data_IF_313442528210
#
_entry.id   IF_313442528210
#
_cell.length_a   1.000
_cell.length_b   1.000
_cell.length_c   1.000
_cell.angle_alpha   90.00
_cell.angle_beta   90.00
_cell.angle_gamma   90.00
#
_symmetry.space_group_name_H-M   'P 1'
#
loop_
_entity.id
_entity.type
_entity.pdbx_description
1 polymer ?
#
# COMPACT_ATOMS: atom_id res chain seq x y z
N UNK A 1 21.32 -19.59 -2.21
CA UNK A 1 22.08 -18.59 -2.89
C UNK A 1 21.88 -17.06 -2.52
N UNK A 2 23.40 -16.92 -2.23
CA UNK A 2 23.94 -15.91 -1.19
C UNK A 2 23.61 -14.64 -2.36
N UNK A 3 22.68 -14.13 -2.03
CA UNK A 3 22.27 -12.56 -2.60
C UNK A 3 23.60 -11.72 -2.81
N UNK A 4 23.89 -11.43 -3.76
CA UNK A 4 24.79 -10.59 -4.26
C UNK A 4 25.21 -9.29 -3.43
N UNK A 5 26.38 -8.89 -2.75
CA UNK A 5 26.70 -7.96 -2.43
C UNK A 5 26.82 -6.58 -2.50
N UNK A 6 25.32 -5.83 -2.02
CA UNK A 6 24.95 -4.86 -2.57
C UNK A 6 25.50 -3.60 -2.35
N UNK A 7 25.91 -2.74 -3.51
CA UNK A 7 26.86 -1.62 -2.72
C UNK A 7 26.28 -0.39 -3.15
N UNK A 8 24.94 -0.74 -3.18
CA UNK A 8 23.78 0.67 -2.97
C UNK A 8 23.12 0.72 -1.77
N UNK A 9 23.20 1.47 -0.64
CA UNK A 9 22.22 2.38 0.33
C UNK A 9 20.60 1.76 0.31
N UNK A 10 19.95 1.76 0.84
CA UNK A 10 18.79 1.65 0.88
C UNK A 10 17.99 2.90 0.44
N UNK A 11 17.34 3.17 -0.34
CA UNK A 11 16.76 4.52 -0.95
C UNK A 11 15.71 4.58 -1.25
N UNK A 12 14.85 3.98 -0.06
CA UNK A 12 13.19 4.53 0.06
C UNK A 12 13.00 5.75 0.05
N UNK A 13 12.39 6.45 -0.81
CA UNK A 13 11.84 8.20 -0.57
C UNK A 13 11.05 8.05 0.67
N UNK A 14 11.72 9.57 1.32
CA UNK A 14 11.15 10.23 2.57
C UNK A 14 10.19 11.16 2.32
N UNK A 15 9.90 11.93 3.14
CA UNK A 15 9.36 13.39 3.59
C UNK A 15 10.36 14.29 3.29
N UNK A 16 11.80 14.32 4.22
CA UNK A 16 12.68 14.65 4.09
C UNK A 16 13.38 13.77 3.21
N UNK A 17 13.70 12.96 3.06
CA UNK A 17 14.79 12.43 2.08
C UNK A 17 13.61 12.30 0.31
N UNK A 18 13.70 13.01 -0.37
CA UNK A 18 12.36 13.06 -1.35
C UNK A 18 12.96 12.33 -2.20
N UNK A 19 13.01 11.66 -3.56
CA UNK A 19 13.23 11.01 -4.56
C UNK A 19 13.22 12.10 -5.84
N UNK A 20 14.28 12.28 -6.12
CA UNK A 20 14.18 12.39 -7.67
C UNK A 20 13.35 12.20 -8.66
N UNK A 21 12.28 12.10 -9.27
CA UNK A 21 11.61 12.17 -10.39
C UNK A 21 11.58 12.99 -11.47
N UNK A 22 11.04 12.82 -12.24
CA UNK A 22 11.16 13.47 -14.03
C UNK A 22 10.15 14.67 -13.20
N UNK A 23 8.70 14.42 -12.75
CA UNK A 23 7.81 15.46 -12.06
C UNK A 23 8.44 15.85 -11.22
N UNK A 24 9.40 15.94 -10.70
CA UNK A 24 10.07 16.59 -9.40
C UNK A 24 10.24 15.86 -8.25
N UNK A 25 10.67 16.16 -7.21
CA UNK A 25 10.84 15.92 -6.04
C UNK A 25 9.44 14.63 -5.84
N UNK A 26 9.87 13.63 -5.10
CA UNK A 26 8.80 12.74 -4.14
C UNK A 26 8.71 12.46 -2.94
N UNK A 27 7.72 13.07 -1.77
CA UNK A 27 7.18 12.63 -1.07
C UNK A 27 6.42 11.15 -0.58
N UNK A 28 7.14 10.71 -0.31
CA UNK A 28 5.79 9.19 0.52
C UNK A 28 5.20 9.32 2.28
N UNK A 29 4.15 9.52 2.57
CA UNK A 29 3.38 9.89 3.67
C UNK A 29 3.30 8.59 3.90
N UNK A 30 3.69 8.38 5.31
CA UNK A 30 3.18 7.14 6.03
C UNK A 30 1.98 7.27 7.00
N UNK A 31 1.28 6.58 6.15
CA UNK A 31 -0.03 6.36 7.44
C UNK A 31 -0.57 5.16 7.72
N UNK A 32 -0.22 4.41 9.50
CA UNK A 32 0.12 3.42 9.76
C UNK A 32 -1.75 2.62 9.23
N UNK A 33 -1.38 1.19 9.31
CA UNK A 33 -2.84 0.75 8.84
C UNK A 33 -3.49 1.51 8.28
N UNK A 34 -2.96 2.12 7.35
CA UNK A 34 -3.87 3.52 6.26
C UNK A 34 -4.89 4.23 6.89
N UNK A 35 -4.89 4.23 7.96
CA UNK A 35 -5.60 5.30 8.63
C UNK A 35 -5.52 6.40 8.66
N UNK A 36 -6.50 7.56 7.94
CA UNK A 36 -5.94 9.01 7.63
C UNK A 36 -7.37 9.51 8.18
N UNK A 37 -7.34 10.89 8.86
CA UNK A 37 -8.41 11.62 9.47
C UNK A 37 -8.78 12.24 8.39
N UNK A 38 -10.22 13.16 8.53
CA UNK A 38 -10.84 14.07 7.77
C UNK A 38 -9.56 15.10 7.92
N UNK A 39 -9.36 15.76 8.94
CA UNK A 39 -8.44 16.97 9.34
C UNK A 39 -6.94 16.57 8.21
N UNK A 40 -6.63 15.44 8.64
CA UNK A 40 -5.21 14.84 7.76
C UNK A 40 -5.47 14.95 5.91
N UNK A 41 -6.75 13.92 5.66
CA UNK A 41 -7.17 14.50 4.29
C UNK A 41 -7.22 16.13 3.61
N UNK A 42 -7.49 16.80 4.62
CA UNK A 42 -7.80 18.18 4.01
C UNK A 42 -6.14 18.31 4.15
N UNK A 43 -5.19 18.46 5.12
CA UNK A 43 -3.72 19.30 4.84
C UNK A 43 -3.44 18.33 3.63
N UNK A 44 -3.67 16.82 3.02
CA UNK A 44 -3.12 16.46 2.32
C UNK A 44 -3.58 16.92 0.84
N UNK A 45 -4.83 17.24 0.15
CA UNK A 45 -5.42 18.15 -0.39
C UNK A 45 -4.87 20.03 -0.50
N UNK A 46 -4.71 19.98 0.66
CA UNK A 46 -3.68 21.34 0.39
C UNK A 46 -2.93 21.31 0.42
N UNK A 47 -1.61 20.77 1.28
CA UNK A 47 -0.31 20.20 0.03
C UNK A 47 -0.37 19.91 -1.37
N UNK A 48 -1.40 18.87 -1.99
CA UNK A 48 -1.04 18.71 -3.20
C UNK A 48 -1.04 20.19 -4.12
N UNK A 49 -2.02 20.71 -4.14
CA UNK A 49 -2.46 21.70 -4.66
C UNK A 49 -1.06 23.29 -4.39
N UNK A 50 -0.75 23.45 -3.10
CA UNK A 50 -0.14 24.26 -3.31
C UNK A 50 1.59 24.26 -3.20
N UNK A 51 2.06 22.90 -2.96
CA UNK A 51 3.34 22.36 -3.26
C UNK A 51 3.34 21.28 -4.08
N UNK A 52 2.63 20.68 -4.64
CA UNK A 52 2.85 19.46 -5.75
C UNK A 52 2.33 19.71 -7.30
N UNK A 53 1.90 18.84 -7.61
CA UNK A 53 1.25 18.27 -8.91
C UNK A 53 -0.59 18.48 -8.85
N UNK A 54 -1.01 18.86 -7.82
CA UNK A 54 -2.71 18.99 -7.41
C UNK A 54 -3.12 17.41 -7.27
N UNK A 55 -2.29 16.67 -6.97
CA UNK A 55 -2.93 15.41 -6.61
C UNK A 55 -2.18 14.19 -5.65
N UNK A 56 -2.95 13.41 -4.61
CA UNK A 56 -2.41 12.41 -4.26
C UNK A 56 -2.69 11.13 -4.77
N UNK A 57 -1.29 10.38 -4.38
CA UNK A 57 -1.49 9.02 -4.85
C UNK A 57 -1.26 7.98 -3.82
N UNK A 58 -2.57 6.70 -3.66
CA UNK A 58 -2.33 5.82 -3.22
C UNK A 58 -1.17 4.60 -3.47
N UNK A 59 -0.49 4.31 -2.53
CA UNK A 59 0.43 3.16 -2.71
C UNK A 59 0.33 1.72 -2.52
N UNK A 60 1.10 0.67 -2.87
CA UNK A 60 0.55 -0.54 -3.30
C UNK A 60 0.81 -1.26 -1.45
N UNK A 61 1.04 -0.37 -0.43
CA UNK A 61 1.06 -1.00 1.00
C UNK A 61 0.82 0.43 1.83
N UNK A 62 -0.83 0.76 1.47
CA UNK A 62 -1.85 2.01 2.29
C UNK A 62 -0.77 3.25 2.43
N UNK A 63 0.19 3.69 2.19
CA UNK A 63 0.55 4.98 1.83
C UNK A 63 0.08 5.94 0.95
N UNK A 64 0.10 7.02 1.11
CA UNK A 64 0.32 8.13 0.01
C UNK A 64 1.45 9.09 -0.19
N UNK A 65 1.43 9.48 -1.75
CA UNK A 65 2.59 10.09 -1.98
C UNK A 65 1.72 11.51 -2.82
N UNK A 66 3.15 12.39 -3.04
CA UNK A 66 3.09 13.53 -2.90
C UNK A 66 4.03 13.69 -4.55
N UNK A 67 3.85 14.49 -5.55
CA UNK A 67 4.66 14.35 -6.38
C UNK A 67 4.93 15.63 -6.72
N UNK A 68 5.84 15.79 -7.97
CA UNK A 68 6.50 17.54 -7.99
C UNK A 68 6.13 18.47 -6.86
N UNK A 69 7.03 18.11 -6.33
CA UNK A 69 7.12 19.10 -5.25
C UNK A 69 7.79 20.58 -5.51
N UNK A 70 7.37 21.36 -5.62
CA UNK A 70 7.78 22.33 -6.54
C UNK A 70 8.51 23.68 -5.46
N UNK A 71 8.15 23.57 -4.24
CA UNK A 71 8.29 24.86 -3.12
C UNK A 71 9.13 24.12 -1.49
N UNK A 72 9.43 24.45 -1.13
CA UNK A 72 10.34 23.96 0.31
C UNK A 72 8.87 24.34 1.42
N UNK A 73 8.96 23.57 2.57
CA UNK A 73 7.63 23.91 3.68
C UNK A 73 6.65 22.17 3.56
N UNK A 74 6.75 21.57 2.18
CA UNK A 74 6.40 20.27 2.72
C UNK A 74 6.06 19.88 4.10
N UNK A 75 7.70 19.36 4.26
CA UNK A 75 7.85 18.33 5.43
C UNK A 75 7.41 18.94 6.80
N UNK A 76 7.57 20.46 7.12
CA UNK A 76 6.85 21.13 8.10
C UNK A 76 5.67 21.32 8.14
N UNK A 77 4.68 21.27 6.98
CA UNK A 77 3.01 21.19 7.20
C UNK A 77 2.63 19.56 7.31
N UNK A 78 3.23 18.74 6.74
CA UNK A 78 3.16 17.48 7.14
C UNK A 78 3.17 16.74 8.34
N UNK A 79 4.59 17.25 9.40
CA UNK A 79 4.75 17.23 10.94
C UNK A 79 3.36 17.82 11.64
N UNK A 80 3.25 19.01 11.50
CA UNK A 80 2.36 19.75 11.91
C UNK A 80 1.05 19.58 12.10
N UNK A 81 0.61 18.51 11.13
CA UNK A 81 -0.52 17.51 10.79
C UNK A 81 -0.55 16.54 11.06
N UNK A 82 0.74 15.76 12.08
CA UNK A 82 0.68 14.64 12.48
C UNK A 82 0.90 13.90 11.17
N UNK A 83 0.94 14.15 10.25
CA UNK A 83 0.99 13.37 8.64
C UNK A 83 2.60 12.28 8.98
N UNK A 84 3.59 12.45 9.70
CA UNK A 84 4.94 12.10 9.70
C UNK A 84 5.35 11.34 11.41
N UNK A 85 5.86 10.15 11.46
CA UNK A 85 5.97 9.23 12.30
C UNK A 85 7.31 9.89 13.43
N UNK A 86 7.95 10.13 12.96
CA UNK A 86 9.52 10.99 13.64
C UNK A 86 10.14 11.23 12.21
N UNK A 87 10.96 12.56 12.09
CA UNK A 87 12.34 12.74 11.55
C UNK A 87 13.01 11.41 11.01
N UNK A 88 13.51 10.84 12.25
CA UNK A 88 14.59 9.36 12.30
C UNK A 88 13.39 8.06 11.71
N UNK A 89 12.28 8.11 11.63
CA UNK A 89 11.71 6.84 11.60
C UNK A 89 10.76 7.21 10.16
N UNK A 90 11.08 7.73 9.37
CA UNK A 90 10.11 8.25 8.86
C UNK A 90 10.31 7.30 7.65
N UNK A 91 11.45 6.64 7.09
CA UNK A 91 12.39 6.20 6.16
C UNK A 91 11.97 4.76 6.18
N UNK A 92 11.40 3.97 7.79
CA UNK A 92 11.18 2.53 8.35
C UNK A 92 9.51 2.38 7.40
N UNK A 93 9.28 1.85 6.99
CA UNK A 93 8.01 1.20 5.81
C UNK A 93 7.09 1.19 6.71
N UNK A 94 5.88 1.44 5.67
CA UNK A 94 4.81 1.22 6.63
C UNK A 94 4.04 -0.05 7.41
N UNK A 95 3.46 0.22 8.07
CA UNK A 95 2.51 -0.87 8.91
C UNK A 95 1.19 -1.38 8.23
N UNK A 96 0.83 -2.15 7.75
CA UNK A 96 -0.02 -2.86 6.93
C UNK A 96 -1.14 -3.02 8.19
N UNK A 97 -2.47 -2.49 8.23
CA UNK A 97 -3.34 -3.81 8.63
C UNK A 97 -5.04 -4.33 7.78
N UNK A 98 -5.63 -4.90 8.37
CA UNK A 98 -6.66 -5.62 7.22
C UNK A 98 -7.73 -4.40 7.31
N UNK A 99 -7.63 -3.93 6.27
CA UNK A 99 -8.41 -2.59 6.35
C UNK A 99 -10.13 -2.81 6.31
N UNK A 100 -10.79 -3.66 6.17
CA UNK A 100 -11.55 -4.34 7.00
C UNK A 100 -12.05 -4.40 8.31
N UNK A 101 -10.91 -4.25 9.27
CA UNK A 101 -11.41 -4.83 10.75
C UNK A 101 -12.11 -3.60 10.80
N UNK A 102 -12.95 -4.22 12.03
CA UNK A 102 -13.83 -3.63 12.71
C UNK A 102 -15.16 -2.97 11.73
N UNK A 103 -15.11 -3.48 10.72
CA UNK A 103 -16.06 -2.91 8.89
C UNK A 103 -16.90 -4.41 9.01
N UNK A 104 -15.87 -5.24 8.91
CA UNK A 104 -17.06 -6.53 7.63
C UNK A 104 -16.17 -7.56 8.39
N UNK A 105 -16.41 -8.28 8.95
CA UNK A 105 -15.76 -9.73 9.40
C UNK A 105 -14.34 -9.86 10.30
N UNK A 106 -14.04 -11.10 10.09
CA UNK A 106 -12.52 -10.79 10.79
C UNK A 106 -13.01 -11.53 12.04
N UNK A 107 -11.68 -11.93 12.50
CA UNK A 107 -11.83 -12.81 13.95
C UNK A 107 -11.44 -12.44 14.85
N UNK A 108 -10.47 -11.13 14.68
CA UNK A 108 -10.46 -10.50 15.48
C UNK A 108 -10.07 -8.66 14.78
N UNK A 109 -10.22 -7.79 16.54
CA UNK A 109 -9.88 -6.28 15.93
C UNK A 109 -8.54 -6.08 15.64
N UNK A 110 -8.23 -5.45 14.98
CA UNK A 110 -6.91 -5.52 14.71
C UNK A 110 -6.04 -3.74 14.08
N UNK A 111 -7.34 -2.98 14.01
CA UNK A 111 -7.55 -1.49 14.69
C UNK A 111 -6.79 -0.90 16.27
N UNK A 112 -5.79 0.26 15.57
CA UNK A 112 -5.32 0.47 17.04
C UNK A 112 -3.70 -0.06 16.66
N UNK A 113 -3.75 -1.21 16.41
CA UNK A 113 -2.25 -1.75 16.80
C UNK A 113 -1.42 -1.69 15.93
N UNK A 114 -1.78 -1.29 14.36
CA UNK A 114 -0.23 -0.34 13.68
C UNK A 114 -0.23 0.92 14.21
N UNK A 115 -1.06 1.57 15.06
CA UNK A 115 -0.90 2.80 15.29
C UNK A 115 0.42 2.92 17.21
N UNK A 116 -0.19 1.41 17.11
CA UNK A 116 0.89 1.25 19.17
C UNK A 116 2.23 0.67 18.46
N UNK A 117 2.38 0.01 17.55
CA UNK A 117 3.63 -0.57 16.94
C UNK A 117 4.04 0.67 15.97
N UNK A 118 3.21 1.68 15.45
CA UNK A 118 4.15 3.31 15.36
C UNK A 118 5.07 3.75 16.47
N UNK A 119 3.77 4.20 17.43
CA UNK A 119 4.92 4.52 18.27
C UNK A 119 5.87 4.14 19.23
N UNK A 120 5.59 2.83 18.96
CA UNK A 120 6.69 1.95 20.08
C UNK A 120 7.97 1.85 19.11
N UNK A 121 7.96 1.41 17.67
CA UNK A 121 8.98 1.76 16.78
C UNK A 121 9.91 3.33 17.23
N UNK A 122 9.23 4.43 17.03
CA UNK A 122 9.95 5.39 16.92
C UNK A 122 10.75 5.87 18.42
N UNK A 123 10.13 4.73 20.10
CA UNK A 123 10.83 4.77 20.88
C UNK A 123 11.96 4.06 21.20
N UNK A 124 12.37 3.68 20.01
CA UNK A 124 13.56 2.35 19.65
C UNK A 124 14.13 2.64 18.30
N UNK A 125 15.40 3.82 18.64
CA UNK A 125 16.16 4.51 18.26
C UNK A 125 16.94 3.25 17.22
N UNK A 126 17.26 2.00 17.76
CA UNK A 126 17.62 1.12 17.13
C UNK A 126 17.15 0.30 15.71
N UNK A 127 15.84 1.22 15.89
CA UNK A 127 14.73 0.41 14.95
C UNK A 127 14.74 1.50 13.20
N UNK A 128 15.67 2.72 13.92
CA UNK A 128 15.63 3.62 12.55
C UNK A 128 15.95 3.13 11.56
N UNK A 129 17.32 2.43 11.57
CA UNK A 129 18.02 1.73 10.50
C UNK A 129 17.80 0.54 10.05
N UNK A 130 16.28 -0.16 10.25
CA UNK A 130 15.71 -0.78 9.63
C UNK A 130 15.60 -0.44 8.22
N UNK A 131 15.70 -1.36 6.88
CA UNK A 131 15.59 -1.58 5.90
C UNK A 131 14.17 -0.71 5.40
N UNK A 132 13.81 0.42 4.39
CA UNK A 132 12.71 1.05 4.06
C UNK A 132 12.14 0.31 3.15
N UNK A 133 12.63 -1.09 3.12
CA UNK A 133 12.08 -2.17 2.29
C UNK A 133 11.11 -3.13 3.68
N UNK A 134 11.91 -3.11 4.85
CA UNK A 134 11.51 -4.20 6.09
C UNK A 134 9.65 -3.67 6.55
N UNK A 135 9.12 -4.11 6.23
CA UNK A 135 7.42 -4.36 6.16
C UNK A 135 6.97 -5.21 7.27
N UNK A 136 5.52 -4.40 8.04
CA UNK A 136 5.14 -5.04 9.15
C UNK A 136 3.46 -5.39 8.96
N UNK A 137 2.93 -6.00 9.47
CA UNK A 137 1.67 -6.24 8.93
C UNK A 137 0.55 -6.33 10.40
N UNK A 138 -0.37 -6.56 10.50
CA UNK A 138 -1.56 -6.93 11.16
C UNK A 138 -2.60 -7.33 10.76
N UNK A 139 -2.98 -8.87 10.31
CA UNK A 139 -3.64 -9.53 9.78
C UNK A 139 -5.37 -9.97 10.83
N UNK A 140 -6.24 -9.53 10.36
CA UNK A 140 -6.96 -10.14 11.63
C UNK A 140 -7.85 -11.60 10.98
N UNK A 141 -7.35 -12.31 10.40
CA UNK A 141 -7.28 -13.72 10.36
C UNK A 141 -8.57 -13.85 8.72
N UNK A 142 -8.77 -12.93 8.23
CA UNK A 142 -9.06 -12.77 6.69
C UNK A 142 -7.98 -13.51 5.99
N UNK A 143 -6.73 -13.25 6.07
CA UNK A 143 -5.31 -13.58 5.72
C UNK A 143 -5.35 -12.56 4.04
N UNK A 144 -5.54 -11.30 4.36
CA UNK A 144 -6.39 -10.31 3.01
C UNK A 144 -4.57 -10.04 3.02
N UNK A 145 -3.91 -9.02 4.18
CA UNK A 145 -2.88 -8.62 4.31
C UNK A 145 -1.73 -9.50 4.32
N UNK A 146 -1.71 -10.55 5.26
CA UNK A 146 -1.07 -11.62 5.26
C UNK A 146 -0.14 -12.32 3.71
N UNK A 147 -1.39 -12.05 2.72
CA UNK A 147 -0.77 -12.64 1.15
C UNK A 147 -0.10 -11.40 0.89
N UNK A 148 -0.02 -10.22 1.55
CA UNK A 148 1.07 -9.42 1.21
C UNK A 148 2.83 -9.63 1.21
N UNK A 149 2.73 -10.43 1.78
CA UNK A 149 4.15 -11.52 2.70
C UNK A 149 4.73 -10.31 3.07
N UNK A 150 4.32 -9.67 3.94
CA UNK A 150 5.47 -9.02 5.12
C UNK A 150 6.47 -9.43 5.95
N UNK A 151 7.51 -8.81 6.08
CA UNK A 151 8.61 -9.20 6.49
C UNK A 151 8.26 -10.48 8.19
N UNK A 152 7.40 -9.14 8.78
CA UNK A 152 6.66 -10.07 10.44
C UNK A 152 5.45 -8.91 10.07
N UNK A 153 4.69 -10.44 10.15
CA UNK A 153 2.45 -10.17 10.44
C UNK A 153 2.50 -10.86 11.45
N UNK A 154 1.60 -10.59 12.77
CA UNK A 154 0.89 -10.84 13.43
C UNK A 154 -0.60 -11.49 12.61
N UNK A 155 -0.93 -12.74 12.38
CA UNK A 155 -2.06 -13.04 12.04
C UNK A 155 -3.31 -13.80 13.11
N UNK A 156 -4.24 -13.34 13.18
CA UNK A 156 -5.28 -13.43 14.42
C UNK A 156 -5.57 -14.75 13.46
N UNK A 157 -5.82 -16.09 14.85
CA UNK A 157 -6.13 -16.92 14.77
C UNK A 157 -7.72 -17.65 15.65
N UNK A 158 -8.01 -16.73 16.76
CA UNK A 158 -8.76 -16.27 17.24
C UNK A 158 -8.97 -14.91 18.21
N UNK A 159 -9.80 -14.43 18.43
CA UNK A 159 -10.37 -12.97 19.12
C UNK A 159 -9.19 -12.33 19.83
N UNK A 160 -8.55 -13.55 20.55
CA UNK A 160 -7.81 -12.98 21.34
C UNK A 160 -6.33 -13.38 21.18
N UNK A 161 -6.00 -14.16 20.29
CA UNK A 161 -4.34 -14.53 19.77
C UNK A 161 -4.63 -15.10 18.13
N UNK A 162 -3.18 -15.00 17.99
CA UNK A 162 -2.56 -15.00 16.37
C UNK A 162 -1.50 -15.66 16.37
N UNK A 163 -0.98 -15.93 14.92
CA UNK A 163 0.10 -16.32 14.73
C UNK A 163 1.16 -15.51 14.46
N UNK A 164 2.80 -15.85 14.39
CA UNK A 164 3.43 -14.76 13.59
C UNK A 164 4.11 -15.54 12.80
N UNK A 165 3.75 -14.81 11.69
CA UNK A 165 4.57 -15.32 9.87
C UNK A 165 6.03 -14.31 9.66
N UNK A 166 6.74 -14.77 9.22
CA UNK A 166 7.83 -14.37 8.74
C UNK A 166 7.62 -14.55 7.06
N UNK A 167 7.69 -13.37 6.33
CA UNK A 167 7.94 -13.42 5.31
C UNK A 167 6.88 -14.12 4.71
N UNK A 168 5.54 -14.30 5.16
CA UNK A 168 4.55 -14.54 4.73
C UNK A 168 4.59 -16.16 5.28
N UNK A 169 5.30 -16.67 5.59
CA UNK A 169 5.36 -18.30 6.40
C UNK A 169 4.72 -18.02 7.42
N UNK A 170 3.52 -18.59 8.13
CA UNK A 170 3.26 -19.24 9.25
C UNK A 170 4.85 -19.67 10.05
N UNK A 171 4.68 -19.47 11.39
CA UNK A 171 6.26 -19.84 12.54
C UNK A 171 5.98 -21.36 13.27
N UNK A 172 4.57 -21.02 13.77
CA UNK A 172 3.79 -21.78 14.65
C UNK A 172 3.97 -21.25 16.02
N UNK A 173 4.31 -19.76 16.06
CA UNK A 173 4.70 -19.10 16.99
C UNK A 173 4.01 -18.09 17.69
N UNK A 174 2.11 -18.96 18.39
CA UNK A 174 1.34 -18.16 19.18
C UNK A 174 1.56 -16.95 19.92
N UNK A 175 1.36 -15.62 19.87
CA UNK A 175 1.21 -14.36 20.58
C UNK A 175 -0.61 -14.53 20.86
N UNK A 176 -0.61 -13.68 22.17
CA UNK A 176 -1.88 -12.91 22.50
C UNK A 176 -1.90 -11.53 21.59
N UNK A 177 -2.90 -11.21 21.55
CA UNK A 177 -3.39 -9.89 20.37
C UNK A 177 -2.68 -8.71 21.65
N UNK A 178 -3.18 -8.65 23.02
CA UNK A 178 -2.03 -7.54 23.56
C UNK A 178 -0.53 -7.64 23.17
N UNK A 179 0.09 -8.93 23.22
CA UNK A 179 1.49 -8.66 23.33
C UNK A 179 2.03 -8.77 21.80
N UNK A 180 0.81 -8.63 20.71
CA UNK A 180 1.31 -8.66 19.66
C UNK A 180 2.14 -7.76 18.94
N UNK A 181 2.02 -6.72 19.34
CA UNK A 181 3.27 -5.72 19.05
C UNK A 181 4.66 -5.37 19.43
N UNK A 182 4.47 -6.11 20.61
CA UNK A 182 5.83 -6.27 21.48
C UNK A 182 6.56 -7.61 20.91
N UNK A 183 5.81 -8.73 20.22
CA UNK A 183 6.23 -9.87 19.24
C UNK A 183 6.90 -9.44 17.70
N UNK A 184 6.05 -8.41 17.29
CA UNK A 184 6.85 -7.81 16.20
C UNK A 184 8.08 -6.95 16.11
N UNK A 185 8.04 -6.24 17.30
CA UNK A 185 9.46 -5.49 17.45
C UNK A 185 10.18 -6.61 17.81
N UNK A 186 10.11 -7.53 18.56
CA UNK A 186 11.50 -8.19 19.38
C UNK A 186 11.83 -9.18 17.86
N UNK A 187 10.95 -9.32 16.92
CA UNK A 187 11.27 -9.96 15.44
C UNK A 187 12.50 -9.03 14.58
N UNK A 188 11.91 -7.50 14.98
CA UNK A 188 12.47 -6.08 13.80
C UNK A 188 13.81 -6.20 14.64
N UNK A 189 14.23 -6.10 16.38
CA UNK A 189 14.90 -6.12 16.21
C UNK A 189 16.38 -7.34 16.19
N UNK A 190 15.62 -8.24 16.52
CA UNK A 190 16.35 -9.47 16.06
C UNK A 190 17.06 -9.74 14.41
N UNK A 191 16.11 -9.23 13.77
CA UNK A 191 16.43 -9.04 12.52
C UNK A 191 17.69 -7.92 12.24
N UNK A 192 17.26 -6.51 12.64
CA UNK A 192 18.35 -5.47 12.57
C UNK A 192 19.68 -5.93 13.18
N UNK A 193 19.89 -6.96 14.49
CA UNK A 193 20.76 -7.86 14.89
C UNK A 193 21.82 -8.50 13.47
N UNK A 194 20.81 -9.21 12.87
CA UNK A 194 21.56 -10.17 12.07
C UNK A 194 21.56 -10.09 10.66
N UNK A 195 20.72 -9.36 10.13
CA UNK A 195 20.66 -8.86 8.68
C UNK A 195 21.76 -8.79 7.99
N UNK A 196 22.76 -8.61 8.47
CA UNK A 196 24.14 -8.11 7.84
C UNK A 196 23.56 -7.32 6.36
N UNK A 197 23.49 -7.99 5.32
CA UNK A 197 23.19 -6.91 3.93
C UNK A 197 21.75 -6.82 3.59
N UNK A 198 20.98 -7.88 3.92
CA UNK A 198 19.68 -8.41 3.70
C UNK A 198 18.51 -7.12 4.04
N UNK A 199 17.82 -7.05 2.73
CA UNK A 199 17.03 -5.77 3.41
C UNK A 199 15.56 -6.43 3.97
N UNK A 200 15.56 -8.02 3.94
CA UNK A 200 14.06 -8.61 3.65
C UNK A 200 14.38 -10.01 4.89
N UNK A 201 13.55 -10.40 5.67
CA UNK A 201 13.61 -11.68 6.41
C UNK A 201 14.12 -12.38 5.02
N UNK A 202 13.20 -12.37 4.23
CA UNK A 202 13.11 -13.32 3.21
C UNK A 202 14.23 -13.54 2.79
N UNK A 203 15.50 -12.58 2.49
CA UNK A 203 16.76 -12.72 2.34
C UNK A 203 17.88 -13.57 2.96
N UNK A 204 17.18 -13.88 4.58
CA UNK A 204 17.89 -14.75 5.28
C UNK A 204 18.16 -16.19 5.02
N UNK A 205 19.19 -16.49 5.42
CA UNK A 205 19.35 -18.26 5.43
C UNK A 205 18.59 -18.83 5.58
N UNK A 206 17.96 -18.47 7.40
CA UNK A 206 17.63 -18.86 8.52
C UNK A 206 16.28 -17.46 8.90
N UNK A 207 15.45 -17.80 8.44
CA UNK A 207 14.41 -16.69 9.26
C UNK A 207 14.11 -16.77 10.76
N UNK A 208 13.85 -18.48 11.00
CA UNK A 208 13.75 -18.62 12.34
C UNK A 208 13.91 -18.53 13.21
N UNK A 209 15.60 -18.23 13.22
CA UNK A 209 16.28 -17.63 14.11
C UNK A 209 15.93 -16.32 15.21
N UNK A 210 15.26 -15.44 14.13
CA UNK A 210 14.58 -13.97 14.81
C UNK A 210 13.44 -14.71 15.64
N UNK A 211 12.97 -15.90 15.56
CA UNK A 211 12.10 -16.11 16.92
C UNK A 211 12.79 -16.09 17.81
N UNK A 212 11.70 -16.56 19.05
CA UNK A 212 12.48 -16.48 20.49
C UNK A 212 12.54 -17.84 21.13
N UNK A 213 13.29 -18.46 21.46
CA UNK A 213 12.80 -20.10 21.83
C UNK A 213 11.84 -20.26 23.09
N UNK A 214 11.07 -21.39 22.63
CA UNK A 214 9.84 -21.40 22.65
C UNK A 214 9.25 -22.41 22.48
N UNK A 215 7.61 -23.24 22.70
CA UNK A 215 7.06 -24.25 21.97
C UNK A 215 6.62 -23.56 21.07
N UNK A 216 7.06 -24.57 19.67
CA UNK A 216 5.54 -24.38 18.25
C UNK A 216 4.90 -25.08 18.15
N UNK A 217 3.81 -24.57 17.80
CA UNK A 217 3.12 -25.59 17.32
C UNK A 217 3.32 -25.69 15.63
N UNK A 218 2.57 -26.81 15.05
CA UNK A 218 2.93 -27.06 13.81
C UNK A 218 1.97 -26.25 12.94
N UNK A 219 2.41 -25.66 12.06
CA UNK A 219 2.40 -23.87 10.97
C UNK A 219 1.21 -24.79 10.26
N UNK A 220 0.06 -24.30 10.46
CA UNK A 220 -1.14 -24.90 9.60
C UNK A 220 -1.31 -23.95 8.19
N UNK A 221 -1.56 -24.15 6.71
CA UNK A 221 -1.79 -23.61 5.63
C UNK A 221 -2.99 -22.84 5.40
N UNK A 222 -3.08 -21.76 5.77
CA UNK A 222 -4.14 -20.64 5.74
C UNK A 222 -4.09 -19.78 4.43
N UNK A 223 -4.88 -19.76 3.65
CA UNK A 223 -5.14 -19.41 2.48
C UNK A 223 -5.14 -17.60 2.68
N UNK A 224 -4.10 -17.10 1.84
CA UNK A 224 -4.25 -15.57 1.30
C UNK A 224 -5.93 -15.36 0.63
N UNK A 225 -6.41 -14.57 1.02
CA UNK A 225 -7.37 -13.93 0.17
C UNK A 225 -7.84 -12.25 0.56
N UNK A 226 -6.89 -12.07 -0.86
CA UNK A 226 -7.45 -10.24 -1.43
C UNK A 226 -8.99 -10.22 -1.36
N UNK A 227 -9.69 -10.16 -0.59
CA UNK A 227 -11.15 -9.62 -0.24
C UNK A 227 -11.37 -8.26 -1.10
N UNK A 228 -12.85 -7.78 -2.12
CA UNK A 228 -12.93 -7.20 -2.77
C UNK A 228 -13.36 -5.68 -1.70
N UNK A 229 -11.97 -4.53 -1.82
CA UNK A 229 -12.17 -3.21 -0.72
C UNK A 229 -13.13 -2.53 -1.55
N UNK A 230 -13.68 -2.40 -2.84
CA UNK A 230 -14.26 -1.90 -3.36
C UNK A 230 -16.04 -1.89 -3.41
N UNK A 231 -17.07 -1.13 -3.81
CA UNK A 231 -18.10 -1.51 -3.49
C UNK A 231 -18.87 -1.49 -1.76
N UNK A 232 -20.03 -2.13 -1.87
CA UNK A 232 -20.47 -2.32 -0.28
C UNK A 232 -20.01 -3.25 0.40
N UNK A 233 -19.52 -2.97 1.57
CA UNK A 233 -18.76 -3.71 2.69
C UNK A 233 -19.25 -3.62 3.91
N UNK A 234 -20.55 -4.97 3.68
CA UNK A 234 -21.62 -5.25 4.27
C UNK A 234 -22.52 -3.88 4.73
N UNK A 235 -23.07 -4.19 5.81
CA UNK A 235 -23.54 -2.61 6.46
C UNK A 235 -22.89 -1.10 6.87
N UNK A 236 -21.43 -1.41 7.25
CA UNK A 236 -20.87 -0.52 8.01
C UNK A 236 -19.38 0.13 6.88
N UNK A 237 -19.80 0.15 6.02
CA UNK A 237 -18.94 0.96 4.90
C UNK A 237 -18.62 0.80 3.36
N UNK A 238 -17.89 1.41 2.90
CA UNK A 238 -18.49 1.50 1.24
C UNK A 238 -16.62 1.62 1.26
N UNK A 239 -16.00 0.95 -0.08
CA UNK A 239 -15.19 1.13 -0.53
C UNK A 239 -15.20 1.48 -2.27
N UNK A 240 -14.48 2.73 -2.25
CA UNK A 240 -13.94 3.41 -3.32
C UNK A 240 -12.58 3.12 -4.41
N UNK A 241 -12.81 3.20 -5.55
CA UNK A 241 -11.41 2.93 -6.50
C UNK A 241 -11.10 4.00 -7.77
N UNK A 242 -10.45 5.21 -6.79
CA UNK A 242 -9.46 6.29 -7.47
C UNK A 242 -8.83 5.47 -8.78
N UNK A 243 -8.94 6.53 -9.50
CA UNK A 243 -8.47 5.92 -10.90
C UNK A 243 -6.83 5.85 -10.55
N UNK A 244 -6.01 4.79 -11.20
CA UNK A 244 -5.03 4.39 -10.95
C UNK A 244 -4.37 4.87 -9.50
N UNK A 245 -5.30 4.82 -8.63
CA UNK A 245 -4.83 5.25 -7.33
C UNK A 245 -4.70 6.76 -7.09
N UNK A 246 -5.20 7.53 -8.26
CA UNK A 246 -4.78 8.97 -7.73
C UNK A 246 -5.68 9.83 -7.58
N UNK A 247 -5.85 10.63 -6.23
CA UNK A 247 -7.32 11.82 -5.84
C UNK A 247 -6.50 13.21 -6.22
N UNK A 248 -7.73 13.69 -6.38
CA UNK A 248 -7.42 14.85 -6.82
C UNK A 248 -7.63 15.56 -5.32
N UNK A 249 -7.48 17.15 -4.94
CA UNK A 249 -7.39 17.54 -4.15
C UNK A 249 -8.98 17.24 -3.72
N UNK A 250 -9.85 17.78 -4.87
CA UNK A 250 -11.41 18.21 -4.62
C UNK A 250 -11.98 16.62 -4.12
N UNK A 251 -11.38 15.43 -4.29
CA UNK A 251 -11.70 14.19 -3.94
C UNK A 251 -11.62 14.06 -2.30
N UNK A 252 -10.35 13.92 -2.12
CA UNK A 252 -9.92 14.33 -0.62
C UNK A 252 -10.69 15.48 0.22
N UNK A 253 -11.25 16.35 -0.07
CA UNK A 253 -11.90 17.20 0.76
C UNK A 253 -13.29 16.92 0.61
N UNK A 254 -13.88 16.54 -0.35
CA UNK A 254 -15.14 15.26 0.18
C UNK A 254 -15.45 14.16 0.39
N UNK A 255 -14.01 13.39 0.36
CA UNK A 255 -13.92 12.45 1.42
C UNK A 255 -13.62 12.97 3.00
N UNK A 256 -13.38 13.90 3.27
CA UNK A 256 -12.86 14.48 4.86
C UNK A 256 -14.55 15.03 4.95
N UNK A 257 -15.06 15.17 4.30
CA UNK A 257 -16.43 15.64 4.62
C UNK A 257 -17.30 14.69 4.76
N UNK A 258 -17.14 13.64 4.26
CA UNK A 258 -18.18 12.36 4.84
C UNK A 258 -17.21 11.40 5.20
N UNK A 259 -16.39 11.44 6.16
CA UNK A 259 -15.80 10.62 7.08
C UNK A 259 -17.25 9.53 8.22
N UNK A 260 -17.77 10.55 8.51
CA UNK A 260 -18.75 10.12 9.50
C UNK A 260 -19.12 10.17 10.47
N UNK A 261 -19.21 9.01 11.42
CA UNK A 261 -19.00 9.18 13.04
C UNK A 261 -17.77 8.21 13.14
N UNK A 262 -17.54 8.11 12.40
CA UNK A 262 -15.93 7.22 12.15
C UNK A 262 -14.89 8.08 12.11
N UNK A 263 -14.89 9.37 11.42
CA UNK A 263 -13.87 10.29 11.25
C UNK A 263 -12.76 10.05 10.72
N UNK A 264 -12.84 8.71 9.86
CA UNK A 264 -11.57 8.75 9.18
C UNK A 264 -11.71 7.96 7.54
N UNK A 265 -10.72 7.86 6.81
CA UNK A 265 -10.71 6.87 5.96
C UNK A 265 -10.03 5.83 5.82
N UNK A 266 -9.61 4.08 5.48
CA UNK A 266 -8.73 3.72 5.17
C UNK A 266 -8.15 3.50 4.20
N UNK A 267 -6.52 3.85 3.43
CA UNK A 267 -6.27 4.23 2.47
C UNK A 267 -5.59 2.19 2.17
N UNK A 268 -6.28 1.76 1.33
CA UNK A 268 -5.79 0.31 1.37
C UNK A 268 -4.25 0.18 0.46
N UNK A 269 -3.60 -1.46 0.53
CA UNK A 269 -2.69 -2.01 0.32
C UNK A 269 -2.92 -2.47 -1.80
N UNK A 270 -4.50 -1.88 -2.07
CA UNK A 270 -4.59 -2.10 -3.37
C UNK A 270 -4.86 -1.04 -3.92
N UNK A 271 -4.75 0.17 -3.05
CA UNK A 271 -4.86 1.42 -4.03
C UNK A 271 -6.55 1.85 -4.12
N UNK A 272 -7.46 1.14 -3.03
CA UNK A 272 -8.46 1.93 -3.10
C UNK A 272 -8.58 2.43 -1.57
N UNK A 273 -9.75 2.96 -1.65
CA UNK A 273 -10.06 3.54 -0.26
C UNK A 273 -11.60 3.03 0.46
N UNK A 274 -11.73 2.66 1.80
CA UNK A 274 -12.42 2.39 2.32
C UNK A 274 -12.66 3.62 4.02
N UNK A 275 -14.21 3.83 3.71
CA UNK A 275 -14.83 4.77 4.14
C UNK A 275 -15.91 3.97 5.32
N UNK A 276 -15.83 3.88 6.37
CA UNK A 276 -15.96 3.29 7.68
C UNK A 276 -17.53 4.12 7.33
N UNK A 277 -19.29 3.83 7.84
CA UNK A 277 -20.14 3.91 8.17
C UNK A 277 -20.58 5.05 7.15
N UNK A 278 -20.28 4.95 5.77
CA UNK A 278 -20.93 5.93 4.72
C UNK A 278 -22.53 5.58 4.21
N UNK A 279 -22.68 6.63 4.62
CA UNK A 279 -23.91 6.69 4.03
C UNK A 279 -24.24 6.93 2.96
N UNK A 280 -26.09 6.82 2.02
CA UNK A 280 -26.09 6.53 1.11
C UNK A 280 -25.66 8.21 -0.04
N UNK A 281 -26.05 9.04 0.96
CA UNK A 281 -25.53 10.25 0.54
C UNK A 281 -24.46 10.54 0.03
N UNK A 282 -23.40 10.19 1.40
CA UNK A 282 -21.77 10.12 0.81
C UNK A 282 -21.34 9.48 -0.04
N UNK A 283 -21.99 8.49 -0.79
CA UNK A 283 -21.88 7.51 -1.61
C UNK A 283 -22.16 8.45 -2.81
N UNK A 284 -23.32 8.63 -2.69
CA UNK A 284 -23.56 9.56 -4.29
C UNK A 284 -22.59 10.82 -4.53
N UNK A 285 -22.60 11.50 -3.81
CA UNK A 285 -21.54 12.81 -3.31
C UNK A 285 -20.44 12.30 -4.00
N UNK A 286 -19.25 10.87 -3.79
CA UNK A 286 -18.30 10.91 -3.44
C UNK A 286 -18.12 10.08 -5.42
N UNK A 287 -19.42 9.35 -5.59
CA UNK A 287 -19.38 9.09 -6.93
C UNK A 287 -19.34 10.41 -8.12
N UNK A 288 -19.88 10.86 -7.46
CA UNK A 288 -20.42 12.35 -8.42
C UNK A 288 -19.15 13.57 -8.65
N UNK A 289 -18.18 13.14 -7.37
CA UNK A 289 -16.55 13.55 -7.31
C UNK A 289 -16.12 12.54 -8.31
N UNK A 290 -16.20 11.86 -8.90
CA UNK A 290 -15.95 10.96 -9.86
C UNK A 290 -14.82 9.46 -8.70
N UNK A 291 -15.07 9.30 -7.70
CA UNK A 291 -14.67 8.12 -7.33
C UNK A 291 -15.34 6.87 -7.21
N UNK A 292 -14.96 5.66 -8.21
CA UNK A 292 -16.14 4.52 -8.13
C UNK A 292 -16.05 3.53 -7.03
N UNK A 293 -17.21 3.01 -6.77
CA UNK A 293 -17.45 1.88 -6.38
C UNK A 293 -17.56 0.45 -7.05
N UNK A 294 -17.43 0.42 -8.06
CA UNK A 294 -16.97 -0.46 -9.11
C UNK A 294 -15.75 -1.43 -8.82
N UNK A 295 -15.93 -2.16 -8.18
CA UNK A 295 -14.26 -3.15 -8.82
C UNK A 295 -13.89 -2.87 -10.02
N UNK A 296 -14.14 -3.00 -11.13
CA UNK A 296 -13.90 -2.85 -12.58
C UNK A 296 -12.87 -1.71 -12.60
N UNK A 297 -13.55 -0.69 -11.82
CA UNK A 297 -12.20 0.53 -11.57
C UNK A 297 -10.74 0.05 -11.38
N UNK A 298 -10.45 -1.10 -10.66
CA UNK A 298 -9.04 -1.61 -10.45
C UNK A 298 -8.86 -2.47 -11.43
N UNK A 299 -9.75 -2.97 -12.58
CA UNK A 299 -8.85 -3.68 -13.72
C UNK A 299 -8.07 -3.34 -14.37
N UNK A 300 -7.89 -2.14 -14.49
CA UNK A 300 -7.34 -0.96 -15.86
C UNK A 300 -5.76 -0.63 -14.32
N UNK A 301 -4.68 -0.66 -14.53
CA UNK A 301 -3.71 -0.09 -13.26
C UNK A 301 -2.70 -0.12 -14.44
N UNK A 302 -1.78 1.80 -14.01
CA UNK A 302 -1.45 1.48 -14.74
C UNK A 302 0.16 2.67 -13.75
N UNK A 303 1.13 2.28 -14.03
CA UNK A 303 2.36 3.17 -13.27
C UNK A 303 2.17 4.82 -13.48
N UNK A 304 3.45 5.10 -13.22
CA UNK A 304 3.51 7.07 -13.33
C UNK A 304 3.03 7.29 -14.43
N UNK A 305 4.07 6.51 -15.47
CA UNK A 305 4.66 7.02 -16.95
C UNK A 305 5.13 7.84 -16.86
N UNK A 306 5.30 8.89 -18.57
CA UNK A 306 5.56 9.56 -18.67
C UNK A 306 4.67 11.11 -18.15
N UNK A 307 4.72 12.09 -17.97
CA UNK A 307 5.49 12.77 -17.52
C UNK A 307 6.28 12.45 -16.93
N UNK A 308 5.87 11.92 -15.49
CA UNK A 308 6.31 11.38 -13.95
C UNK A 308 7.81 10.58 -14.06
N UNK A 309 8.06 10.26 -15.14
CA UNK A 309 9.35 8.97 -15.29
C UNK A 309 9.78 9.11 -16.08
N UNK A 310 11.06 9.37 -15.82
CA UNK A 310 11.98 9.02 -16.83
C UNK A 310 12.82 8.20 -17.34
N UNK A 311 12.32 6.91 -16.50
CA UNK A 311 12.45 5.52 -17.25
C UNK A 311 11.28 5.48 -18.31
N UNK A 312 9.74 5.63 -18.34
CA UNK A 312 8.97 5.89 -19.29
C UNK A 312 8.87 5.91 -20.46
N UNK A 313 8.92 4.81 -21.53
CA UNK A 313 8.61 5.40 -22.74
C UNK A 313 7.28 5.73 -23.44
N UNK A 314 6.55 5.87 -22.56
CA UNK A 314 5.32 6.50 -23.38
C UNK A 314 4.76 7.57 -21.94
N UNK A 315 3.31 8.00 -22.23
CA UNK A 315 1.92 8.52 -21.32
C UNK A 315 0.96 7.39 -20.93
N UNK A 316 1.54 6.22 -19.96
CA UNK A 316 0.69 4.96 -20.13
C UNK A 316 -0.53 5.86 -19.14
N UNK A 317 -0.84 6.39 -18.29
CA UNK A 317 -1.93 6.90 -17.85
C UNK A 317 -3.05 7.70 -18.66
N UNK A 318 -2.27 8.46 -19.63
CA UNK A 318 -3.02 8.67 -20.81
C UNK A 318 -3.59 7.63 -21.75
N UNK A 319 -2.75 6.36 -22.02
CA UNK A 319 -3.33 5.44 -22.79
C UNK A 319 -3.95 5.12 -22.28
N UNK A 320 -3.55 3.91 -20.84
CA UNK A 320 -4.43 3.41 -20.18
C UNK A 320 -5.89 4.19 -20.34
N UNK A 321 -5.87 5.22 -20.32
CA UNK A 321 -7.23 6.22 -19.86
C UNK A 321 -8.85 5.88 -20.76
N UNK A 322 -7.88 5.00 -21.98
CA UNK A 322 -8.86 4.99 -23.42
C UNK A 322 -9.16 3.39 -22.92
N UNK A 323 -8.67 2.98 -22.27
CA UNK A 323 -9.32 1.49 -22.33
C UNK A 323 -10.29 1.23 -21.10
N UNK A 324 -11.78 0.47 -22.10
CA UNK A 324 -12.51 -0.04 -20.75
C UNK A 324 -12.54 -1.01 -20.22
N UNK A 325 -12.38 -1.52 -18.70
CA UNK A 325 -12.89 -2.52 -18.12
C UNK A 325 -13.91 -3.18 -18.75
N UNK A 326 -13.32 -4.68 -19.23
CA UNK A 326 -14.20 -5.41 -19.64
C UNK A 326 -13.95 -7.15 -19.32
N UNK A 327 -13.50 -7.30 -17.96
CA UNK A 327 -13.15 -8.56 -17.38
C UNK A 327 -11.82 -9.05 -17.40
N UNK A 328 -11.25 -8.37 -17.82
CA UNK A 328 -9.70 -8.34 -18.04
C UNK A 328 -9.15 -6.96 -17.39
N UNK A 329 -8.06 -8.13 -16.53
CA UNK A 329 -7.12 -7.15 -15.79
C UNK A 329 -6.10 -7.09 -16.29
N UNK A 330 -5.58 -5.33 -16.77
CA UNK A 330 -4.04 -5.18 -16.91
C UNK A 330 -3.45 -4.33 -16.37
N UNK A 331 -2.15 -4.43 -16.51
CA UNK A 331 -0.92 -3.20 -15.98
C UNK A 331 -0.16 -2.75 -16.68
N UNK A 332 -0.56 -1.37 -17.12
CA UNK A 332 0.19 -0.52 -17.83
C UNK A 332 1.44 0.06 -17.67
N UNK A 333 2.08 -0.34 -18.10
CA UNK A 333 3.92 0.00 -17.30
C UNK A 333 4.69 1.01 -18.73
N UNK A 334 5.25 1.85 -17.76
CA UNK A 334 5.92 2.39 -19.02
C UNK A 334 7.27 1.86 -19.53
N UNK A 335 7.96 1.17 -18.59
CA UNK A 335 9.23 0.15 -19.00
C UNK A 335 8.99 -0.99 -18.26
N UNK A 336 10.24 -1.88 -18.34
CA UNK A 336 10.48 -3.16 -18.19
C UNK A 336 10.04 -3.57 -16.50
N UNK A 337 9.87 -2.51 -15.64
CA UNK A 337 10.43 -2.43 -14.05
C UNK A 337 8.97 -2.53 -13.56
N UNK A 338 7.92 -2.37 -14.56
CA UNK A 338 6.23 -2.26 -13.75
C UNK A 338 5.94 -2.65 -12.81
N UNK A 339 6.21 -0.73 -12.32
CA UNK A 339 6.56 -0.33 -11.26
C UNK A 339 4.67 -0.23 -10.40
N UNK A 340 4.86 -1.32 -9.44
CA UNK A 340 3.10 -1.32 -8.63
C UNK A 340 1.90 -1.70 -9.63
N UNK A 341 2.79 -2.85 -10.36
CA UNK A 341 1.86 -4.43 -11.05
C UNK A 341 1.17 -4.73 -9.36
N UNK A 342 0.35 -4.93 -9.57
CA UNK A 342 -0.56 -5.93 -8.47
C UNK A 342 0.14 -6.64 -8.45
N UNK A 343 -0.03 -7.89 -7.34
CA UNK A 343 0.22 -9.19 -6.85
C UNK A 343 -0.50 -10.32 -7.88
N UNK A 344 -2.02 -10.21 -7.52
CA UNK A 344 -2.67 -10.88 -8.28
C UNK A 344 -2.34 -11.10 -9.52
N UNK A 345 -2.73 -11.66 -10.53
CA UNK A 345 -2.77 -12.20 -12.02
C UNK A 345 -3.43 -11.16 -12.90
N UNK A 346 -2.55 -10.46 -13.54
CA UNK A 346 -2.22 -9.93 -14.85
C UNK A 346 -2.26 -9.33 -16.32
N UNK A 347 -2.59 -9.05 -16.96
CA UNK A 347 -2.00 -8.74 -18.42
C UNK A 347 -0.67 -7.72 -18.31
N UNK A 348 0.01 -8.07 -18.73
CA UNK A 348 1.13 -6.49 -18.79
C UNK A 348 1.15 -6.44 -20.02
N UNK A 349 1.26 -5.09 -19.93
CA UNK A 349 1.27 -3.99 -21.75
C UNK A 349 1.99 -3.21 -20.87
N UNK A 350 2.96 -3.62 -21.70
CA UNK A 350 4.77 -2.78 -21.15
C UNK A 350 4.83 -1.87 -22.54
N UNK A 351 5.11 -0.55 -22.28
CA UNK A 351 5.60 0.25 -23.38
C UNK A 351 7.48 -0.18 -23.84
N UNK A 352 7.09 0.06 -24.68
CA UNK A 352 8.73 -0.73 -25.87
C UNK A 352 8.73 0.79 -26.96
N UNK A 353 9.60 0.69 -27.97
CA UNK A 353 9.93 1.13 -28.78
C UNK A 353 8.86 1.01 -29.64
N UNK A 354 8.11 1.83 -30.00
CA UNK A 354 7.42 1.76 -31.21
C UNK A 354 5.80 1.16 -30.69
N UNK A 355 5.73 0.89 -29.52
CA UNK A 355 4.08 0.43 -29.07
C UNK A 355 4.32 0.08 -27.67
N UNK A 356 3.25 -0.86 -27.59
CA UNK A 356 3.29 -2.01 -26.39
C UNK A 356 3.77 -3.43 -26.51
N UNK A 357 3.98 -3.99 -25.71
CA UNK A 357 4.21 -5.36 -25.70
C UNK A 357 3.19 -6.16 -24.70
N UNK A 358 2.36 -6.76 -25.70
CA UNK A 358 1.08 -7.40 -24.71
C UNK A 358 0.84 -8.46 -25.01
N UNK A 359 0.94 -10.13 -24.36
CA UNK A 359 0.88 -11.43 -24.84
C UNK A 359 2.02 -11.86 -25.88
N UNK A 360 3.09 -11.14 -25.70
CA UNK A 360 4.16 -11.40 -26.95
C UNK A 360 4.14 -10.45 -28.12
N UNK A 361 2.99 -10.07 -28.44
CA UNK A 361 2.86 -8.86 -29.69
C UNK A 361 3.34 -7.58 -29.10
N UNK A 362 4.05 -7.19 -30.57
CA UNK A 362 3.91 -5.60 -29.98
C UNK A 362 2.81 -5.00 -30.85
N UNK A 363 2.37 -3.99 -30.27
CA UNK A 363 1.16 -3.38 -30.91
C UNK A 363 1.69 -1.87 -30.46
N UNK A 364 0.86 -1.04 -31.82
CA UNK A 364 0.73 0.23 -31.63
C UNK A 364 -0.25 1.01 -30.47
N UNK A 365 0.08 2.25 -29.74
CA UNK A 365 -0.50 2.79 -29.08
C UNK A 365 -2.17 2.99 -28.96
N UNK A 366 -2.79 3.40 -30.58
CA UNK A 366 -3.47 3.17 -30.73
C UNK A 366 -5.04 2.25 -31.34
N UNK A 367 -3.97 0.77 -31.30
CA UNK A 367 -4.58 -0.54 -31.36
C UNK A 367 -4.85 -1.05 -29.80
N UNK A 368 -3.80 -0.59 -28.55
CA UNK A 368 -4.27 -1.01 -27.14
C UNK A 368 -5.93 -1.56 -26.72
N UNK A 369 -7.06 -0.41 -27.12
CA UNK A 369 -8.28 -1.25 -26.76
C UNK A 369 -8.51 -2.11 -27.33
N UNK A 370 -8.61 -2.29 -28.68
CA UNK A 370 -9.01 -3.13 -29.28
C UNK A 370 -8.33 -4.80 -28.96
N UNK A 371 -7.19 -4.67 -28.79
CA UNK A 371 -6.66 -5.91 -27.86
C UNK A 371 -7.08 -6.53 -26.40
N UNK A 372 -7.64 -5.59 -25.80
CA UNK A 372 -7.57 -6.24 -24.22
C UNK A 372 -9.13 -6.37 -24.41
N UNK A 373 -10.07 -6.45 -25.36
CA UNK A 373 -11.43 -6.69 -25.72
C UNK A 373 -11.60 -8.52 -26.02
N UNK A 374 -10.49 -8.12 -26.95
CA UNK A 374 -10.53 -9.55 -27.63
C UNK A 374 -9.93 -11.04 -27.18
N UNK A 375 -9.92 -10.83 -25.98
CA UNK A 375 -9.90 -12.65 -24.92
C UNK A 375 -11.03 -13.31 -24.48
N UNK A 376 -11.89 -13.46 -24.98
CA UNK A 376 -12.99 -14.64 -25.23
C UNK A 376 -12.01 -15.79 -25.34
N UNK A 377 -12.34 -16.77 -24.63
CA UNK A 377 -11.77 -18.21 -24.56
C UNK A 377 -11.15 -18.96 -25.61
N UNK A 378 -9.90 -19.69 -25.96
CA UNK A 378 -10.48 -21.34 -26.08
C UNK A 378 -10.62 -21.68 -24.52
#
# INVERSE_FOLDING_TARGET
MSSPARVRADACPGVFATHDAADGPLARVRLPGGVVSAERLRVLASCAEDLGDGDVHLTSRGNVQLRGVTRPGLASRLMAAGLLPSPTHERVRNVLASPLSGVHGGTADVRGLAGELDVALCAAPELAELPGRFLFAFDDGRGDVAGEGADVCWRAVTSDAGTVLLAGVETGWFVPRGEAVAALLTVAREFAARRGTAWRIAELPDPTALLPRGPRSEPVERPARVDLTVGPLGDHGVGFAPRFGQLTAAQLRALADHTGLAGHAVVTPWRSIVLPDATPDAVARLNTAGLSTDPAALEITACIGRPGCAKSLADVRADAARLVPAGVRAHVAGCARRCGRPSAPHLDVVAEAGGYRVGGRLLAASRLAESLVRKENP
#
